data_IF_201866979584
#
_entry.id   IF_201866979584
#
_cell.length_a   1.000
_cell.length_b   1.000
_cell.length_c   1.000
_cell.angle_alpha   90.00
_cell.angle_beta   90.00
_cell.angle_gamma   90.00
#
_symmetry.space_group_name_H-M   'P 1'
#
loop_
_entity.id
_entity.type
_entity.pdbx_description
1 polymer ?
#
# COMPACT_ATOMS: atom_id res chain seq x y z
N UNK A 1 -15.81 2.99 -9.84
CA UNK A 1 -14.16 2.39 -10.90
C UNK A 1 -14.69 2.33 -11.81
N UNK A 2 -14.20 3.34 -12.92
CA UNK A 2 -14.37 3.22 -14.74
C UNK A 2 -13.34 2.20 -14.77
N UNK A 3 -13.67 2.09 -16.33
CA UNK A 3 -13.17 0.98 -17.08
C UNK A 3 -11.41 1.41 -17.61
N UNK A 4 -11.35 2.67 -17.53
CA UNK A 4 -9.86 3.18 -17.60
C UNK A 4 -8.74 3.29 -16.07
N UNK A 5 -9.50 3.50 -15.37
CA UNK A 5 -9.25 3.65 -13.95
C UNK A 5 -8.81 2.18 -13.39
N UNK A 6 -9.94 1.01 -13.56
CA UNK A 6 -9.62 -0.84 -13.88
C UNK A 6 -8.83 -1.31 -14.01
N UNK A 7 -8.37 -0.78 -15.32
CA UNK A 7 -7.02 -1.42 -15.94
C UNK A 7 -6.33 -0.86 -15.47
N UNK A 8 -5.74 0.68 -15.63
CA UNK A 8 -4.51 0.96 -14.61
C UNK A 8 -4.01 0.80 -13.15
N UNK A 9 -4.95 0.32 -12.36
CA UNK A 9 -4.82 -0.17 -11.21
C UNK A 9 -4.67 -1.47 -11.25
N UNK A 10 -4.85 -2.58 -12.32
CA UNK A 10 -4.88 -3.97 -12.57
C UNK A 10 -2.79 -3.52 -13.45
N UNK A 11 -2.34 -2.91 -13.52
CA UNK A 11 -1.02 -2.91 -14.78
C UNK A 11 -0.20 -2.00 -13.22
N UNK A 12 -0.73 -1.61 -12.82
CA UNK A 12 0.30 -1.16 -11.21
C UNK A 12 0.68 -2.28 -10.43
N UNK A 13 -0.62 -3.14 -10.09
CA UNK A 13 -0.60 -4.41 -9.05
C UNK A 13 0.18 -5.48 -9.73
N UNK A 14 0.15 -5.37 -11.03
CA UNK A 14 0.80 -6.62 -12.03
C UNK A 14 2.28 -6.12 -11.49
N UNK A 15 2.87 -4.79 -11.64
CA UNK A 15 4.12 -4.17 -11.16
C UNK A 15 4.50 -4.79 -10.22
N UNK A 16 4.10 -4.83 -8.84
CA UNK A 16 4.44 -5.48 -7.56
C UNK A 16 5.35 -6.58 -7.30
N UNK A 17 6.12 -6.76 -7.30
CA UNK A 17 6.85 -8.01 -6.38
C UNK A 17 5.56 -9.12 -6.01
N UNK A 18 5.94 -10.26 -6.74
CA UNK A 18 4.98 -11.47 -6.28
C UNK A 18 3.49 -11.68 -6.70
N UNK A 19 3.64 -10.60 -7.26
CA UNK A 19 1.85 -10.20 -8.43
C UNK A 19 2.36 -10.96 -9.74
N UNK A 20 1.16 -11.74 -10.17
CA UNK A 20 1.30 -12.25 -11.59
C UNK A 20 -0.28 -12.48 -11.75
N UNK A 21 -0.47 -12.70 -13.38
CA UNK A 21 -1.63 -12.88 -13.70
C UNK A 21 -2.12 -14.03 -12.98
N UNK A 22 -1.87 -15.28 -12.91
CA UNK A 22 -2.04 -16.18 -12.71
C UNK A 22 -2.20 -16.24 -10.89
N UNK A 23 -1.13 -15.80 -9.63
CA UNK A 23 -1.83 -15.92 -8.93
C UNK A 23 -3.29 -14.92 -8.82
N UNK A 24 -3.17 -13.55 -9.23
CA UNK A 24 -4.31 -12.58 -9.70
C UNK A 24 -5.37 -13.95 -9.45
N UNK A 25 -5.29 -14.97 -10.63
CA UNK A 25 -6.61 -15.85 -11.32
C UNK A 25 -6.97 -17.22 -10.20
N UNK A 26 -5.51 -17.51 -8.98
CA UNK A 26 -5.77 -18.26 -8.91
C UNK A 26 -6.76 -17.69 -7.18
N UNK A 27 -6.54 -16.49 -7.19
CA UNK A 27 -6.83 -15.89 -5.61
C UNK A 27 -8.74 -15.56 -5.89
N UNK A 28 -8.88 -15.45 -7.29
CA UNK A 28 -9.95 -14.96 -7.75
C UNK A 28 -11.36 -16.24 -8.58
N UNK A 29 -10.20 -17.32 -8.30
CA UNK A 29 -10.97 -18.97 -8.77
C UNK A 29 -11.27 -18.68 -10.41
N UNK A 30 -10.18 -18.02 -11.09
CA UNK A 30 -10.54 -17.41 -12.90
C UNK A 30 -8.98 -17.66 -13.44
N UNK A 31 -9.40 -17.89 -15.05
CA UNK A 31 -7.81 -18.13 -15.36
C UNK A 31 -7.11 -17.26 -15.73
N UNK A 32 -5.78 -17.68 -15.94
CA UNK A 32 -4.99 -16.34 -15.98
C UNK A 32 -4.90 -15.92 -17.36
N UNK A 33 -5.61 -16.36 -18.30
CA UNK A 33 -6.28 -16.04 -19.84
C UNK A 33 -6.88 -15.28 -19.66
N UNK A 34 -8.13 -14.90 -18.62
CA UNK A 34 -8.74 -13.99 -18.80
C UNK A 34 -8.21 -12.73 -17.82
N UNK A 35 -7.55 -12.85 -16.95
CA UNK A 35 -6.74 -11.76 -16.27
C UNK A 35 -5.90 -10.87 -17.28
N UNK A 36 -5.39 -11.61 -18.82
CA UNK A 36 -4.40 -11.28 -19.28
C UNK A 36 -5.42 -10.64 -20.97
N UNK A 37 -6.85 -11.30 -20.74
CA UNK A 37 -7.76 -10.35 -21.41
C UNK A 37 -8.38 -8.91 -21.14
N UNK A 38 -8.31 -9.17 -19.49
CA UNK A 38 -9.15 -7.84 -18.55
C UNK A 38 -7.58 -7.15 -18.61
N UNK A 39 -6.46 -7.29 -18.62
CA UNK A 39 -5.12 -5.80 -18.59
C UNK A 39 -5.21 -5.76 -19.87
N UNK A 40 -5.77 -6.32 -21.09
CA UNK A 40 -5.59 -5.60 -22.39
C UNK A 40 -6.69 -5.05 -22.83
N UNK A 41 -7.78 -4.91 -21.67
CA UNK A 41 -8.87 -3.96 -22.48
C UNK A 41 -9.87 -4.55 -22.91
N UNK A 42 -9.53 -6.14 -23.63
CA UNK A 42 -10.85 -6.48 -23.97
C UNK A 42 -12.23 -7.16 -23.21
N UNK A 43 -12.85 -6.43 -23.08
CA UNK A 43 -14.30 -6.23 -22.42
C UNK A 43 -15.14 -4.85 -23.07
N UNK A 44 -16.38 -5.12 -22.82
CA UNK A 44 -17.32 -4.01 -22.90
C UNK A 44 -17.66 -3.47 -21.68
N UNK A 45 -17.65 -3.89 -20.74
CA UNK A 45 -18.10 -2.78 -19.26
C UNK A 45 -17.55 -3.73 -18.45
N UNK A 46 -17.05 -2.82 -17.26
CA UNK A 46 -16.38 -3.56 -16.03
C UNK A 46 -17.38 -4.12 -15.24
N UNK A 47 -17.56 -5.24 -15.48
CA UNK A 47 -18.37 -6.18 -14.82
C UNK A 47 -18.32 -7.24 -14.54
N UNK A 48 -18.90 -8.20 -13.73
CA UNK A 48 -18.72 -9.34 -13.70
C UNK A 48 -16.57 -9.76 -13.21
N UNK A 49 -16.14 -11.07 -13.89
CA UNK A 49 -14.72 -10.80 -13.86
C UNK A 49 -13.80 -9.59 -13.84
N UNK A 50 -14.32 -8.67 -15.08
CA UNK A 50 -12.87 -8.04 -15.22
C UNK A 50 -14.03 -7.18 -13.52
N UNK A 51 -14.71 -6.29 -13.16
CA UNK A 51 -14.83 -5.85 -12.13
C UNK A 51 -14.24 -6.42 -10.87
N UNK A 52 -14.15 -8.07 -10.43
CA UNK A 52 -13.60 -8.46 -9.58
C UNK A 52 -12.10 -8.07 -9.76
N UNK A 53 -11.78 -8.36 -10.67
CA UNK A 53 -10.03 -8.25 -10.87
C UNK A 53 -9.74 -6.93 -10.62
N UNK A 54 -10.44 -5.97 -11.26
CA UNK A 54 -9.75 -4.87 -10.86
C UNK A 54 -10.11 -4.27 -9.37
N UNK A 55 -11.21 -4.75 -8.61
CA UNK A 55 -11.22 -4.24 -7.33
C UNK A 55 -9.98 -5.08 -6.52
N UNK A 56 -9.50 -6.43 -6.55
CA UNK A 56 -8.62 -7.09 -5.94
C UNK A 56 -7.41 -6.50 -6.07
N UNK A 57 -6.81 -6.29 -7.61
CA UNK A 57 -6.02 -5.23 -7.70
C UNK A 57 -5.66 -4.27 -7.12
N UNK A 58 -6.88 -3.40 -7.35
CA UNK A 58 -7.11 -2.18 -6.03
C UNK A 58 -6.46 -2.13 -5.03
N UNK A 59 -6.96 -3.55 -4.12
CA UNK A 59 -6.71 -4.01 -2.60
C UNK A 59 -5.23 -4.13 -2.50
N UNK A 60 -4.52 -4.87 -3.63
CA UNK A 60 -3.15 -4.93 -3.40
C UNK A 60 -2.02 -3.43 -3.43
N UNK A 61 -2.78 -2.94 -4.62
CA UNK A 61 -2.23 -1.28 -4.29
C UNK A 61 -1.80 -0.59 -3.06
N UNK A 62 -3.57 -1.04 -2.86
CA UNK A 62 -3.63 -0.20 -1.27
C UNK A 62 -3.27 -1.10 -0.34
N UNK A 63 -3.41 -2.00 -0.28
CA UNK A 63 -2.99 -2.71 0.93
C UNK A 63 -1.12 -1.59 1.43
N UNK A 64 -1.29 -1.43 2.83
CA UNK A 64 -0.52 -0.99 3.64
C UNK A 64 1.29 -2.47 3.12
N UNK A 65 1.94 -1.45 2.78
CA UNK A 65 3.26 -2.97 2.53
C UNK A 65 3.58 -3.36 3.54
N UNK A 66 4.28 -4.77 3.53
CA UNK A 66 4.63 -5.25 4.93
C UNK A 66 5.86 -4.86 5.62
N UNK A 67 6.54 -3.75 4.61
CA UNK A 67 7.62 -2.65 5.54
C UNK A 67 6.52 -1.29 6.01
N UNK A 68 4.82 -1.03 5.78
CA UNK A 68 4.70 -0.32 6.92
C UNK A 68 4.05 -0.91 7.79
N UNK A 69 3.11 -2.32 8.11
CA UNK A 69 2.73 -3.02 8.48
C UNK A 69 3.79 -3.36 10.16
N UNK A 70 5.16 -3.52 9.35
CA UNK A 70 6.19 -3.89 10.21
C UNK A 70 6.96 -2.49 11.06
N UNK A 71 6.70 -1.29 10.44
CA UNK A 71 7.54 -0.05 10.24
C UNK A 71 7.39 0.57 11.85
N UNK A 72 5.85 0.30 12.33
CA UNK A 72 5.85 0.85 14.16
C UNK A 72 6.49 -0.28 14.98
N UNK A 73 6.27 -1.54 14.50
CA UNK A 73 6.63 -2.85 15.93
C UNK A 73 8.44 -2.67 15.61
N UNK A 74 9.35 -2.31 14.67
CA UNK A 74 10.47 -2.26 14.57
C UNK A 74 10.88 -0.73 15.06
N UNK A 75 10.05 -0.02 14.78
CA UNK A 75 10.42 1.77 15.39
C UNK A 75 10.65 1.71 17.20
N UNK A 76 9.37 0.80 17.77
CA UNK A 76 9.41 0.59 19.10
C UNK A 76 11.09 -0.18 19.47
N UNK A 77 11.22 -1.08 18.83
CA UNK A 77 12.29 -2.00 19.08
C UNK A 77 13.24 -1.31 19.01
N UNK A 78 13.83 -0.06 17.75
CA UNK A 78 14.89 0.58 18.28
C UNK A 78 14.87 1.37 18.58
N UNK A 79 13.59 2.04 19.55
CA UNK A 79 14.05 3.15 20.57
C UNK A 79 14.06 2.65 21.64
N UNK A 80 13.43 1.21 22.01
CA UNK A 80 13.44 0.43 23.25
C UNK A 80 14.95 0.25 23.49
N UNK A 81 16.46 -0.30 22.24
CA UNK A 81 17.40 -0.49 22.52
C UNK A 81 18.43 1.13 22.74
N UNK A 82 17.79 2.02 22.09
CA UNK A 82 18.91 3.48 21.90
C UNK A 82 18.44 3.77 23.65
N UNK A 83 16.83 3.98 23.95
CA UNK A 83 17.07 4.06 25.89
C UNK A 83 17.47 3.37 26.89
N UNK A 84 17.41 1.69 26.31
CA UNK A 84 18.52 0.55 27.13
C UNK A 84 19.93 1.19 27.02
N UNK A 85 20.40 1.37 26.01
CA UNK A 85 22.00 1.53 25.98
C UNK A 85 21.94 3.13 26.31
N UNK A 86 21.14 4.00 26.50
CA UNK A 86 21.22 5.27 27.27
C UNK A 86 19.91 5.94 27.30
N UNK A 87 19.75 6.03 28.87
CA UNK A 87 18.20 6.67 29.50
C UNK A 87 18.23 8.07 29.45
N UNK A 88 19.28 8.85 28.83
CA UNK A 88 18.89 10.44 28.65
C UNK A 88 18.02 10.08 26.91
N UNK A 89 18.48 9.34 26.31
CA UNK A 89 18.09 9.34 24.98
C UNK A 89 16.11 9.23 24.98
N UNK A 90 15.37 9.03 25.90
CA UNK A 90 14.08 8.76 25.71
C UNK A 90 13.25 10.12 26.27
N UNK A 91 14.13 10.94 26.56
CA UNK A 91 13.53 12.41 27.11
C UNK A 91 13.91 12.91 25.39
N UNK A 92 15.01 12.99 25.05
CA UNK A 92 15.24 13.55 23.36
C UNK A 92 14.35 12.92 22.55
N UNK A 93 14.18 11.61 21.96
CA UNK A 93 13.12 11.30 21.54
C UNK A 93 11.69 11.80 21.89
N UNK A 94 11.10 11.78 23.04
CA UNK A 94 10.09 12.55 23.14
C UNK A 94 9.96 14.05 22.73
N UNK A 95 10.86 15.00 23.03
CA UNK A 95 11.20 16.26 22.06
C UNK A 95 11.04 16.42 20.80
N UNK A 96 11.49 15.28 20.42
CA UNK A 96 11.78 15.28 18.68
C UNK A 96 10.45 14.82 18.41
N UNK A 97 10.01 13.99 19.21
CA UNK A 97 8.05 13.63 18.67
C UNK A 97 7.36 14.43 18.76
N UNK A 98 7.57 15.09 19.40
CA UNK A 98 6.49 16.49 19.97
C UNK A 98 6.78 17.27 18.91
N UNK A 99 8.37 17.78 18.78
CA UNK A 99 8.43 18.97 17.74
C UNK A 99 7.85 18.69 16.03
N UNK A 100 8.35 17.16 15.94
CA UNK A 100 7.35 16.98 14.49
C UNK A 100 5.91 16.66 14.14
N UNK A 101 5.19 16.57 15.37
CA UNK A 101 4.18 16.73 15.66
C UNK A 101 3.36 18.16 15.62
N UNK A 102 4.06 19.13 16.00
CA UNK A 102 3.68 20.12 16.59
C UNK A 102 3.85 21.22 15.21
N UNK A 103 4.88 20.50 14.30
CA UNK A 103 4.88 21.41 13.00
C UNK A 103 4.32 20.89 11.72
N UNK A 104 3.46 19.90 11.95
CA UNK A 104 2.94 18.84 11.36
C UNK A 104 1.52 19.50 11.57
N UNK A 105 1.15 20.59 12.52
CA UNK A 105 -0.05 21.12 13.44
C UNK A 105 -0.56 23.11 12.75
N UNK A 106 0.69 23.59 12.70
CA UNK A 106 0.94 24.81 12.33
C UNK A 106 0.68 25.10 10.31
N UNK A 107 -0.50 25.63 10.52
CA UNK A 107 -0.94 26.27 8.73
C UNK A 107 0.34 26.95 8.56
N UNK A 108 0.69 27.05 7.18
CA UNK A 108 1.61 27.76 6.31
C UNK A 108 1.21 29.57 6.63
N UNK A 109 1.92 30.37 7.73
CA UNK A 109 1.67 31.49 7.43
C UNK A 109 1.83 32.23 6.02
N UNK A 110 0.95 32.52 5.60
CA UNK A 110 1.13 33.58 4.63
C UNK A 110 1.79 34.83 5.32
N UNK A 111 2.98 35.00 4.47
CA UNK A 111 3.68 36.38 5.09
C UNK A 111 3.76 37.17 3.08
#
# INVERSE_FOLDING_TARGET
MDKVTGIGVLKQALALPGVSRSSIGKALGIHASQVSRIAAGRFVKLEGHALRVCKYAHGLVTAPSAREINAVPALESKMARLVAANPGAARALSDLIEALLGEALTPPTVG
#
